data_IF_324352017535
#
_entry.id   IF_324352017535
#
_cell.length_a   1.000
_cell.length_b   1.000
_cell.length_c   1.000
_cell.angle_alpha   90.00
_cell.angle_beta   90.00
_cell.angle_gamma   90.00
#
_symmetry.space_group_name_H-M   'P 1'
#
loop_
_entity.id
_entity.type
_entity.pdbx_description
1 polymer ?
#
# COMPACT_ATOMS: atom_id res chain seq x y z
N UNK A 1 -4.69 -18.45 9.13
CA UNK A 1 -4.34 -17.34 9.40
C UNK A 1 -2.83 -16.89 10.21
N UNK A 2 -1.55 -16.01 9.79
CA UNK A 2 -0.70 -15.80 11.06
C UNK A 2 -0.97 -14.88 11.37
N UNK A 3 -0.40 -14.99 12.70
CA UNK A 3 -0.37 -13.57 13.76
C UNK A 3 0.15 -12.14 12.43
N UNK A 4 1.47 -12.52 11.92
CA UNK A 4 1.36 -11.41 10.76
C UNK A 4 1.14 -10.78 9.96
N UNK A 5 0.28 -11.97 9.42
CA UNK A 5 -1.04 -11.60 8.40
C UNK A 5 -2.09 -10.44 8.74
N UNK A 6 -2.64 -10.77 9.76
CA UNK A 6 -3.37 -9.64 10.71
C UNK A 6 -2.97 -8.57 10.86
N UNK A 7 -1.64 -8.54 11.50
CA UNK A 7 -1.08 -7.47 11.90
C UNK A 7 -0.91 -6.53 10.47
N UNK A 8 -0.36 -7.31 9.37
CA UNK A 8 -0.17 -6.59 8.16
C UNK A 8 -1.27 -6.08 7.80
N UNK A 9 -2.54 -6.91 7.78
CA UNK A 9 -4.18 -6.31 7.38
C UNK A 9 -4.34 -5.08 8.46
N UNK A 10 -3.68 -5.14 9.94
CA UNK A 10 -4.39 -4.18 10.29
C UNK A 10 -3.72 -2.70 9.87
N UNK A 11 -2.46 -2.94 9.55
CA UNK A 11 -1.20 -1.53 9.24
C UNK A 11 -1.88 -1.13 7.78
N UNK A 12 -1.91 -2.13 7.21
CA UNK A 12 -2.32 -1.71 5.55
C UNK A 12 -4.24 -1.11 5.97
N UNK A 13 -5.11 -1.68 6.59
CA UNK A 13 -6.43 -1.01 6.84
C UNK A 13 -5.86 0.39 7.25
N UNK A 14 -5.38 0.85 8.19
CA UNK A 14 -5.34 2.23 8.85
C UNK A 14 -4.29 3.04 8.24
N UNK A 15 -3.15 2.85 7.81
CA UNK A 15 -2.77 3.40 6.26
C UNK A 15 -3.34 3.60 5.10
N UNK A 16 -4.11 3.02 4.39
CA UNK A 16 -4.45 2.84 3.42
C UNK A 16 -6.20 3.74 3.82
N UNK A 17 -6.89 3.53 4.88
CA UNK A 17 -8.12 4.74 5.09
C UNK A 17 -7.45 6.11 5.31
N UNK A 18 -6.20 5.69 6.16
CA UNK A 18 -6.01 7.55 5.93
C UNK A 18 -5.79 8.03 4.53
N UNK A 19 -4.88 7.53 3.54
CA UNK A 19 -5.04 8.04 2.33
C UNK A 19 -6.66 7.69 1.82
N UNK A 20 -7.51 6.89 1.73
CA UNK A 20 -8.57 7.02 1.26
C UNK A 20 -9.51 8.05 1.81
N UNK A 21 -9.56 9.05 3.42
CA UNK A 21 -10.08 9.70 3.65
C UNK A 21 -9.51 10.84 3.82
N UNK A 22 -8.12 10.96 4.16
CA UNK A 22 -7.58 12.32 3.72
C UNK A 22 -6.45 12.40 2.78
N UNK A 23 -6.89 12.37 1.29
CA UNK A 23 -5.83 11.94 0.27
C UNK A 23 -5.11 13.53 0.13
N UNK A 24 -5.63 14.80 0.31
CA UNK A 24 -4.86 16.04 0.21
C UNK A 24 -3.83 16.13 1.57
N UNK A 25 -3.88 15.66 2.53
CA UNK A 25 -2.88 15.91 3.86
C UNK A 25 -1.97 15.23 3.35
N UNK A 26 -2.36 13.58 2.84
CA UNK A 26 -1.26 13.01 2.46
C UNK A 26 -0.20 12.95 1.49
N UNK A 27 -0.80 13.82 0.42
CA UNK A 27 -0.36 14.58 -0.79
C UNK A 27 1.00 15.60 -0.24
N UNK A 28 0.28 16.35 0.23
CA UNK A 28 1.23 17.43 1.22
C UNK A 28 2.37 16.86 2.09
N UNK A 29 1.64 15.66 3.21
CA UNK A 29 2.85 15.59 4.06
C UNK A 29 4.02 14.93 3.28
N UNK A 30 3.69 14.70 2.39
CA UNK A 30 5.17 12.92 1.86
C UNK A 30 6.48 13.67 1.71
N UNK A 31 6.29 15.22 1.09
CA UNK A 31 7.35 15.71 1.01
C UNK A 31 7.83 15.21 -0.73
N UNK A 32 7.04 13.84 -1.23
CA UNK A 32 6.83 13.42 -2.71
C UNK A 32 6.43 14.41 -3.40
N UNK A 33 6.10 15.73 -3.62
CA UNK A 33 5.81 16.55 -4.45
C UNK A 33 4.78 16.46 -5.31
N UNK A 34 3.88 15.15 -4.74
CA UNK A 34 2.50 15.15 -5.26
C UNK A 34 1.63 15.99 -4.74
N UNK A 35 0.82 16.36 -6.04
CA UNK A 35 -0.63 17.78 -6.00
C UNK A 35 -1.64 16.86 -6.46
N UNK A 36 -2.36 17.22 -5.81
CA UNK A 36 -3.76 16.87 -6.71
C UNK A 36 -4.78 18.45 -6.95
N UNK A 37 -4.70 18.48 -8.44
CA UNK A 37 -5.19 19.66 -8.70
C UNK A 37 -6.58 19.46 -9.17
N UNK A 38 -7.04 18.29 -9.58
CA UNK A 38 -8.68 18.18 -10.31
C UNK A 38 -9.43 16.77 -9.55
N UNK A 39 -10.41 17.27 -9.04
CA UNK A 39 -11.61 16.45 -8.63
C UNK A 39 -11.27 14.93 -9.50
N UNK A 40 -10.70 14.55 -10.47
CA UNK A 40 -10.66 13.37 -11.19
C UNK A 40 -9.26 12.65 -10.53
N UNK A 41 -7.79 13.22 -10.35
CA UNK A 41 -6.79 12.99 -9.36
C UNK A 41 -7.31 12.39 -8.19
N UNK A 42 -8.36 13.32 -7.17
CA UNK A 42 -8.57 13.40 -5.73
C UNK A 42 -9.92 11.79 -6.08
N UNK A 43 -10.11 11.40 -7.26
CA UNK A 43 -11.28 9.58 -7.32
C UNK A 43 -10.34 8.89 -7.56
N UNK A 44 -9.00 8.56 -8.49
CA UNK A 44 -7.80 8.07 -8.79
C UNK A 44 -7.53 7.59 -7.24
N UNK A 45 -7.09 8.59 -6.21
CA UNK A 45 -6.55 8.31 -4.99
C UNK A 45 -7.24 7.62 -4.09
N UNK A 46 -8.05 7.96 -4.18
CA UNK A 46 -9.37 7.51 -3.45
C UNK A 46 -9.52 6.06 -3.92
N UNK A 47 -9.67 5.67 -5.15
CA UNK A 47 -9.70 4.24 -6.08
C UNK A 47 -8.63 3.27 -5.40
N UNK A 48 -7.44 3.63 -5.98
CA UNK A 48 -6.22 2.81 -5.31
C UNK A 48 -6.40 2.74 -3.59
N UNK A 49 -6.12 3.44 -2.59
CA UNK A 49 -6.45 3.12 -1.05
C UNK A 49 -7.74 3.06 -0.89
N UNK A 50 -8.72 3.21 -1.66
CA UNK A 50 -10.03 2.08 -1.29
C UNK A 50 -9.81 0.62 -1.54
N UNK A 51 -9.26 -0.18 -2.95
CA UNK A 51 -9.20 -1.06 -2.91
C UNK A 51 -8.55 -2.06 -2.00
N UNK A 52 -7.09 -1.26 -1.55
CA UNK A 52 -6.43 -1.33 -0.53
C UNK A 52 -6.95 -2.20 0.60
N UNK A 53 -8.07 -0.89 1.25
CA UNK A 53 -8.93 -0.84 2.57
C UNK A 53 -9.42 -2.58 2.41
N UNK A 54 -10.17 -2.14 0.87
CA UNK A 54 -11.45 -3.63 0.93
C UNK A 54 -10.46 -4.81 1.02
N UNK A 55 -9.48 -4.92 0.33
CA UNK A 55 -8.89 -6.48 0.78
C UNK A 55 -8.15 -6.62 2.26
N UNK A 56 -7.55 -5.29 2.64
CA UNK A 56 -7.71 -5.79 4.26
C UNK A 56 -8.64 -5.77 5.33
N UNK A 57 -10.07 -5.14 5.25
CA UNK A 57 -11.16 -5.65 5.37
C UNK A 57 -11.58 -7.11 4.94
N UNK A 58 -11.56 -7.58 4.13
CA UNK A 58 -11.50 -8.96 3.10
C UNK A 58 -10.69 -9.85 4.48
N UNK A 59 -9.20 -9.52 4.33
CA UNK A 59 -8.33 -9.88 5.58
C UNK A 59 -8.95 -10.57 6.78
N UNK A 60 -9.53 -9.13 7.52
CA UNK A 60 -9.55 -9.57 8.72
C UNK A 60 -10.86 -10.04 9.12
N UNK A 61 -12.17 -10.09 7.99
CA UNK A 61 -13.10 -10.32 8.26
C UNK A 61 -13.37 -11.69 8.10
N UNK A 62 -12.55 -12.34 7.20
CA UNK A 62 -12.90 -13.85 6.44
C UNK A 62 -11.67 -14.78 6.98
N UNK A 63 -10.34 -14.41 7.63
CA UNK A 63 -9.48 -14.83 8.23
C UNK A 63 -8.50 -15.58 7.35
N UNK A 64 -8.73 -15.21 6.29
CA UNK A 64 -8.40 -16.25 4.95
C UNK A 64 -6.83 -16.37 4.13
N UNK A 65 -5.92 -16.73 4.91
CA UNK A 65 -4.37 -17.12 4.21
C UNK A 65 -4.41 -16.44 2.49
N UNK A 66 -5.41 -17.43 1.65
CA UNK A 66 -5.63 -16.77 0.22
C UNK A 66 -5.97 -15.44 -0.13
N UNK A 67 -6.75 -14.89 1.02
CA UNK A 67 -6.95 -13.52 0.81
C UNK A 67 -5.83 -12.54 1.41
N UNK A 68 -5.22 -13.06 2.25
CA UNK A 68 -3.75 -12.29 2.84
C UNK A 68 -2.68 -12.47 1.79
N UNK A 69 -2.86 -13.84 0.83
CA UNK A 69 -1.85 -13.75 -0.26
C UNK A 69 -1.95 -12.21 -1.02
N UNK A 70 -3.16 -12.14 -1.55
CA UNK A 70 -4.16 -11.35 -2.28
C UNK A 70 -3.28 -10.23 -2.03
N UNK A 71 -3.58 -9.63 -0.81
CA UNK A 71 -3.20 -8.57 -0.33
C UNK A 71 -1.64 -8.09 -0.69
N UNK A 72 -1.10 -8.94 0.11
CA UNK A 72 0.80 -9.06 0.02
C UNK A 72 1.34 -8.57 -1.81
N UNK A 73 0.58 -10.33 -2.55
CA UNK A 73 0.38 -9.41 -4.06
C UNK A 73 0.77 -7.80 -4.53
N UNK A 74 -0.39 -7.38 -3.85
CA UNK A 74 -0.98 -5.81 -3.78
C UNK A 74 0.53 -5.10 -3.47
N UNK A 75 1.48 -5.36 -2.16
CA UNK A 75 2.40 -4.50 -1.77
C UNK A 75 3.14 -4.87 -2.59
N UNK A 76 3.63 -6.27 -3.25
CA UNK A 76 4.63 -6.68 -4.23
C UNK A 76 4.74 -6.16 -5.19
N UNK A 77 3.08 -5.60 -5.67
CA UNK A 77 3.07 -4.82 -7.09
C UNK A 77 3.66 -3.27 -6.66
N UNK A 78 2.66 -2.75 -5.46
CA UNK A 78 3.94 -1.54 -5.19
C UNK A 78 5.29 -1.33 -4.90
N UNK A 79 5.92 -2.85 -4.84
CA UNK A 79 7.44 -2.50 -4.53
C UNK A 79 8.03 -2.51 -6.15
N UNK A 80 7.32 -3.17 -6.72
CA UNK A 80 7.65 -3.27 -8.23
C UNK A 80 7.77 -2.34 -8.98
N UNK A 81 6.03 -1.33 -8.76
CA UNK A 81 6.31 -0.11 -9.24
C UNK A 81 7.21 0.68 -9.40
N UNK A 82 7.47 0.89 -8.23
CA UNK A 82 8.80 1.81 -7.28
C UNK A 82 10.04 1.79 -7.99
N UNK A 83 10.35 -0.31 -8.23
CA UNK A 83 11.62 -0.40 -8.85
C UNK A 83 11.65 -0.19 -10.67
N UNK A 84 10.45 -0.26 -11.50
CA UNK A 84 10.18 0.13 -12.34
C UNK A 84 10.44 1.86 -12.79
N UNK A 85 10.25 2.64 -11.61
CA UNK A 85 10.05 3.98 -11.94
C UNK A 85 11.49 4.51 -11.27
N UNK A 86 12.63 3.52 -10.07
CA UNK A 86 13.99 3.65 -9.95
C UNK A 86 14.58 3.74 -11.46
N UNK A 87 14.30 2.56 -12.72
CA UNK A 87 14.77 2.30 -13.74
C UNK A 87 14.36 3.19 -14.76
N UNK A 88 12.96 3.81 -14.91
CA UNK A 88 12.75 4.51 -15.96
C UNK A 88 13.15 5.94 -15.44
N UNK A 89 12.04 6.28 -14.24
CA UNK A 89 12.21 7.83 -14.19
C UNK A 89 13.41 8.32 -13.04
N UNK A 90 14.64 7.08 -12.98
CA UNK A 90 15.12 7.55 -11.40
C UNK A 90 15.11 8.51 -10.72
N UNK A 91 13.82 7.78 -9.97
CA UNK A 91 13.44 8.43 -8.75
C UNK A 91 14.20 7.78 -7.67
N UNK A 92 15.41 7.70 -7.28
CA UNK A 92 15.69 7.22 -6.46
C UNK A 92 16.22 8.41 -5.37
N UNK A 93 15.70 7.96 -3.98
CA UNK A 93 15.70 8.71 -2.65
C UNK A 93 15.15 7.70 -1.64
N UNK A 94 15.77 8.75 -0.35
CA UNK A 94 15.47 8.12 0.67
C UNK A 94 14.15 7.75 0.94
N UNK A 95 12.88 8.63 0.40
CA UNK A 95 11.50 7.79 0.61
C UNK A 95 11.25 6.76 0.03
N UNK A 96 11.74 6.53 -1.28
CA UNK A 96 11.41 6.08 -2.48
C UNK A 96 12.23 4.24 -1.70
N UNK A 97 13.64 4.40 -0.98
CA UNK A 97 13.85 3.31 0.01
C UNK A 97 13.39 2.72 0.83
N UNK A 98 12.87 3.52 1.37
CA UNK A 98 12.26 3.72 3.01
C UNK A 98 10.60 2.79 2.51
N UNK A 99 9.76 3.32 1.68
CA UNK A 99 8.51 2.95 1.18
C UNK A 99 9.02 1.66 0.63
N UNK A 100 10.04 1.34 0.16
CA UNK A 100 10.06 -0.06 -0.97
C UNK A 100 10.57 -1.37 0.58
N UNK A 101 11.06 -0.65 1.27
CA UNK A 101 11.53 -1.69 2.64
C UNK A 101 10.51 -1.80 3.14
N UNK A 102 9.11 -0.60 3.47
CA UNK A 102 8.30 -1.34 3.84
C UNK A 102 6.85 -2.00 2.98
N UNK A 103 7.20 -2.37 2.12
CA UNK A 103 6.22 -2.80 0.83
C UNK A 103 6.83 -3.96 1.10
N UNK A 104 7.84 -4.39 0.95
CA UNK A 104 8.67 -5.91 0.96
C UNK A 104 8.11 -6.61 2.31
N UNK A 105 8.67 -5.95 3.49
CA UNK A 105 8.15 -6.37 5.30
C UNK A 105 6.51 -6.68 4.31
N UNK A 106 5.81 -5.72 4.42
CA UNK A 106 4.20 -6.19 4.38
C UNK A 106 4.11 -7.30 3.43
N UNK A 107 4.69 -7.78 2.37
CA UNK A 107 4.84 -9.00 1.44
C UNK A 107 4.80 -10.19 1.95
N UNK A 108 5.83 -9.76 2.99
CA UNK A 108 6.79 -11.32 3.40
C UNK A 108 5.59 -11.49 5.04
N UNK A 109 4.79 -10.48 5.43
CA UNK A 109 4.35 -10.38 7.00
C UNK A 109 2.94 -10.89 6.37
N UNK A 110 1.91 -10.85 5.09
CA UNK A 110 1.40 -11.34 4.58
C UNK A 110 1.21 -13.07 3.82
N UNK A 111 2.40 -13.03 3.25
CA UNK A 111 2.79 -14.11 2.42
C UNK A 111 3.38 -15.11 3.69
N UNK A 112 2.59 -16.44 3.63
CA UNK A 112 3.53 -17.45 4.31
C UNK A 112 4.42 -18.12 3.48
N UNK A 113 5.86 -17.24 3.73
CA UNK A 113 7.03 -18.33 3.38
C UNK A 113 7.63 -19.16 4.03
N UNK A 114 7.26 -20.57 3.58
CA UNK A 114 7.09 -21.99 3.96
C UNK A 114 8.91 -22.08 4.69
#
# INVERSE_FOLDING_TARGET
MSAFALLAAIVTLLLCSYGLLFPNQLARQGEFGLRIESSIAMSEMRATYGAMVAIAVAVIVTQSETVAMVLGIAWLGSLLGRLLSIMVDRSWSTHVAVSGFADLVMFIFLVPLA
#
